data_IF_914297475709
#
_entry.id   IF_914297475709
#
_cell.length_a   1.000
_cell.length_b   1.000
_cell.length_c   1.000
_cell.angle_alpha   90.00
_cell.angle_beta   90.00
_cell.angle_gamma   90.00
#
_symmetry.space_group_name_H-M   'P 1'
#
loop_
_entity.id
_entity.type
_entity.pdbx_description
1 polymer ?
#
# COMPACT_ATOMS: atom_id res chain seq x y z
N UNK A 1 -4.75 19.64 -3.76
CA UNK A 1 -3.91 20.80 -2.82
C UNK A 1 -2.60 19.11 -2.74
N UNK A 2 -1.54 19.28 -3.56
CA UNK A 2 -0.77 17.98 -3.77
C UNK A 2 -0.07 17.91 -2.13
N UNK A 3 -0.46 16.89 -1.52
CA UNK A 3 0.58 16.12 0.20
C UNK A 3 1.16 14.91 0.41
N UNK A 4 2.17 14.90 0.92
CA UNK A 4 2.76 13.35 1.52
C UNK A 4 2.45 13.45 3.15
N UNK A 5 2.27 12.25 3.62
CA UNK A 5 2.41 11.62 5.03
C UNK A 5 2.98 10.38 5.19
N UNK A 6 3.84 10.36 6.19
CA UNK A 6 4.60 9.46 6.34
C UNK A 6 4.07 8.79 7.61
N UNK A 7 3.47 7.33 7.47
CA UNK A 7 2.78 6.57 8.53
C UNK A 7 3.88 5.74 9.24
N UNK A 8 5.14 5.76 8.34
CA UNK A 8 6.46 5.30 8.63
C UNK A 8 7.77 5.81 7.94
N UNK A 9 8.92 5.57 8.42
CA UNK A 9 9.76 6.10 7.91
C UNK A 9 10.97 5.27 8.53
N UNK A 10 10.88 4.07 8.85
CA UNK A 10 12.22 2.92 9.59
C UNK A 10 12.10 2.09 7.98
N UNK A 11 13.36 2.11 8.43
CA UNK A 11 13.90 0.48 7.43
C UNK A 11 14.93 -0.48 7.93
N UNK A 12 14.94 -1.50 7.63
CA UNK A 12 15.69 -2.61 8.01
C UNK A 12 15.09 -2.95 9.03
N UNK A 13 15.25 -4.70 9.29
CA UNK A 13 14.57 -5.73 9.88
C UNK A 13 14.64 -5.28 11.47
N UNK A 14 15.69 -5.02 11.68
CA UNK A 14 15.91 -4.73 13.35
C UNK A 14 15.32 -3.53 14.05
N UNK A 15 15.05 -2.47 12.91
CA UNK A 15 14.33 -0.80 13.72
C UNK A 15 12.92 -1.75 14.01
N UNK A 16 12.88 -2.14 12.72
CA UNK A 16 10.82 -2.38 12.49
C UNK A 16 10.61 -3.52 13.32
N UNK A 17 11.77 -4.50 13.89
CA UNK A 17 11.28 -5.55 14.93
C UNK A 17 11.18 -4.72 16.24
N UNK A 18 11.86 -4.06 16.40
CA UNK A 18 11.98 -3.60 17.89
C UNK A 18 11.07 -2.03 17.79
N UNK A 19 10.43 -1.77 17.00
CA UNK A 19 9.59 -0.63 16.33
C UNK A 19 10.24 0.53 16.92
N UNK A 20 11.58 1.09 17.19
CA UNK A 20 12.26 1.66 17.22
C UNK A 20 11.93 3.13 16.47
N UNK A 21 11.23 2.68 15.27
CA UNK A 21 10.67 3.97 14.33
C UNK A 21 9.59 3.27 13.30
N UNK A 22 8.27 3.48 13.24
CA UNK A 22 7.08 3.41 12.93
C UNK A 22 7.86 2.90 11.60
N UNK A 23 7.22 1.61 10.99
CA UNK A 23 7.63 1.19 9.52
C UNK A 23 5.67 1.60 8.73
N UNK A 24 4.87 2.13 8.64
CA UNK A 24 3.54 1.91 8.22
C UNK A 24 3.39 3.01 6.99
N UNK A 25 4.57 2.72 6.28
CA UNK A 25 4.80 3.15 4.76
C UNK A 25 4.23 4.68 4.59
N UNK A 26 3.89 5.12 3.24
CA UNK A 26 3.89 6.83 2.97
C UNK A 26 2.74 6.34 2.18
N UNK A 27 1.56 7.65 2.78
CA UNK A 27 0.09 8.22 2.22
C UNK A 27 0.88 9.31 0.87
N UNK A 28 0.02 9.54 -0.08
CA UNK A 28 0.14 10.50 -0.92
C UNK A 28 -1.10 10.71 -1.19
N UNK A 29 -1.12 12.23 -1.46
CA UNK A 29 -2.80 12.90 -2.09
C UNK A 29 -2.11 13.75 -3.58
N UNK A 30 -2.23 12.75 -4.17
CA UNK A 30 -2.18 13.53 -5.74
C UNK A 30 -3.09 13.75 -6.80
N UNK A 31 -3.37 15.17 -6.85
CA UNK A 31 -4.27 15.18 -7.80
C UNK A 31 -6.36 14.48 -7.40
N UNK A 32 -6.26 14.75 -6.17
CA UNK A 32 -7.51 14.01 -5.45
C UNK A 32 -7.47 12.40 -5.35
N UNK A 33 -5.81 11.95 -5.65
CA UNK A 33 -5.77 10.18 -6.26
C UNK A 33 -4.90 10.23 -4.63
N UNK A 34 -5.59 9.25 -4.10
CA UNK A 34 -5.24 8.60 -2.67
C UNK A 34 -4.62 7.08 -2.98
N UNK A 35 -3.00 7.36 -2.46
CA UNK A 35 -2.25 6.16 -2.40
C UNK A 35 -1.63 5.81 -1.56
N UNK A 36 -1.34 4.21 -1.16
CA UNK A 36 -0.45 3.87 0.26
C UNK A 36 0.73 2.91 -0.10
N UNK A 37 1.95 3.42 -0.29
CA UNK A 37 3.06 2.31 -0.27
C UNK A 37 3.83 2.29 0.13
N UNK A 38 3.69 0.67 0.32
CA UNK A 38 4.76 0.13 1.41
C UNK A 38 4.00 -0.29 2.77
N UNK A 39 2.57 -0.87 3.18
CA UNK A 39 2.14 -0.75 4.20
C UNK A 39 2.81 -1.78 5.23
N UNK A 40 3.41 -1.35 5.57
CA UNK A 40 4.56 -2.20 6.71
C UNK A 40 4.22 -2.00 7.86
N UNK A 41 5.04 -2.58 9.07
CA UNK A 41 4.19 -3.14 10.53
C UNK A 41 3.39 -2.05 10.89
N UNK A 42 2.20 -1.92 11.79
CA UNK A 42 1.53 -1.09 12.04
C UNK A 42 0.72 0.37 11.38
N UNK A 43 1.16 -0.21 9.85
CA UNK A 43 0.30 0.87 8.69
C UNK A 43 -1.11 1.50 9.42
N UNK A 44 -2.28 0.36 9.68
CA UNK A 44 -3.45 0.41 9.80
C UNK A 44 -3.73 1.27 11.29
N UNK A 45 -2.73 1.30 12.08
CA UNK A 45 -3.11 1.69 13.56
C UNK A 45 -2.77 3.47 13.16
N UNK A 46 -1.54 3.22 11.83
CA UNK A 46 -0.36 4.47 12.11
C UNK A 46 -1.61 5.74 10.95
N UNK A 47 -2.30 4.93 10.26
CA UNK A 47 -3.21 5.62 9.29
C UNK A 47 -4.42 5.95 10.25
N UNK A 48 -5.22 5.22 11.00
CA UNK A 48 -6.28 5.69 11.91
C UNK A 48 -5.87 6.76 13.26
N UNK A 49 -4.53 6.66 13.27
CA UNK A 49 -3.85 7.71 14.79
C UNK A 49 -3.21 8.56 14.39
N UNK A 50 -2.84 8.86 12.88
CA UNK A 50 -2.16 9.98 12.52
C UNK A 50 -3.28 11.30 12.69
N UNK A 51 -2.69 12.68 12.52
CA UNK A 51 -2.96 13.99 12.43
C UNK A 51 -2.80 14.77 11.28
N UNK A 52 -3.60 15.12 10.24
CA UNK A 52 -4.97 14.84 10.63
C UNK A 52 -5.28 13.27 10.05
N UNK A 53 -6.71 12.70 10.76
CA UNK A 53 -7.11 11.37 10.88
C UNK A 53 -7.27 11.03 9.19
N UNK A 54 -6.40 9.85 9.00
CA UNK A 54 -6.39 8.95 7.35
C UNK A 54 -7.95 8.05 7.54
N UNK A 55 -8.53 7.90 6.27
CA UNK A 55 -9.47 6.46 6.59
C UNK A 55 -8.90 5.99 5.34
N UNK A 56 -8.73 4.44 5.31
CA UNK A 56 -8.46 3.73 4.35
C UNK A 56 -9.39 3.77 3.44
N UNK A 57 -10.64 3.69 3.53
CA UNK A 57 -11.66 3.61 2.54
C UNK A 57 -11.07 5.04 2.03
N UNK A 58 -10.81 5.95 1.66
CA UNK A 58 -10.03 6.96 0.81
C UNK A 58 -8.99 6.46 0.09
N UNK A 59 -8.43 5.07 -0.12
CA UNK A 59 -7.39 5.00 -1.04
C UNK A 59 -8.02 4.27 -2.20
N UNK A 60 -7.45 4.74 -3.44
CA UNK A 60 -7.40 4.69 -4.89
C UNK A 60 -6.79 3.41 -5.01
N UNK A 61 -5.76 3.50 -4.47
CA UNK A 61 -4.56 1.97 -4.74
C UNK A 61 -3.44 1.82 -3.45
N UNK A 62 -3.01 0.60 -3.68
CA UNK A 62 -2.12 0.13 -2.38
C UNK A 62 -0.90 0.07 -3.42
N UNK A 63 0.37 0.42 -3.56
CA UNK A 63 1.89 0.15 -4.36
C UNK A 63 2.46 -0.63 -3.06
N UNK A 64 3.10 -2.37 -3.21
CA UNK A 64 4.07 -2.55 -2.69
C UNK A 64 5.38 -2.61 -3.70
N UNK A 65 6.09 -2.05 -3.21
CA UNK A 65 7.71 -2.00 -3.59
C UNK A 65 8.24 -3.52 -3.80
N UNK A 66 7.97 -4.20 -3.20
CA UNK A 66 8.59 -5.54 -2.75
C UNK A 66 8.10 -6.12 -1.54
N UNK A 67 8.48 -7.87 -1.37
CA UNK A 67 7.72 -8.48 -0.19
C UNK A 67 8.06 -8.46 0.77
N UNK A 68 9.60 -7.73 1.30
CA UNK A 68 9.75 -7.69 2.48
C UNK A 68 9.07 -7.28 3.61
N UNK A 69 8.73 -7.50 4.73
CA UNK A 69 7.67 -7.64 6.21
C UNK A 69 7.96 -6.26 6.41
N UNK A 70 8.96 -5.77 6.61
CA UNK A 70 9.24 -4.43 6.84
C UNK A 70 8.31 -3.06 5.94
N UNK A 71 7.32 -3.74 4.43
CA UNK A 71 6.99 -2.98 3.70
C UNK A 71 5.69 -3.56 3.39
N UNK A 72 5.54 -4.93 3.68
CA UNK A 72 4.38 -5.60 3.32
C UNK A 72 3.30 -6.37 4.64
N UNK A 73 3.48 -6.20 5.58
CA UNK A 73 2.98 -6.52 7.15
C UNK A 73 1.86 -6.42 6.97
N UNK A 74 1.18 -5.25 6.93
CA UNK A 74 0.02 -4.90 6.95
C UNK A 74 -0.72 -4.50 5.66
N UNK A 75 -0.41 -4.87 4.61
CA UNK A 75 -0.55 -4.85 3.08
C UNK A 75 -2.23 -5.75 2.89
N UNK A 76 -2.15 -6.54 3.38
CA UNK A 76 -3.46 -7.54 3.51
C UNK A 76 -4.69 -6.70 4.06
N UNK A 77 -4.76 -6.57 5.37
CA UNK A 77 -5.29 -5.57 6.02
C UNK A 77 -6.04 -4.62 5.62
N UNK A 78 -4.53 -3.78 5.08
CA UNK A 78 -4.94 -2.22 4.28
C UNK A 78 -6.18 -2.28 3.41
N UNK A 79 -5.63 -3.44 1.99
CA UNK A 79 -6.64 -3.68 1.05
C UNK A 79 -8.03 -3.98 1.12
N UNK A 80 -8.25 -5.00 2.83
CA UNK A 80 -9.85 -5.16 3.44
C UNK A 80 -10.02 -3.93 3.66
N UNK A 81 -9.60 -2.90 4.70
CA UNK A 81 -9.89 -1.57 4.76
C UNK A 81 -9.94 -0.78 3.70
N UNK A 82 -9.91 -0.51 2.87
CA UNK A 82 -9.46 0.16 1.54
C UNK A 82 -11.04 -0.46 0.81
N UNK A 83 -11.36 -1.54 1.01
CA UNK A 83 -12.67 -2.29 0.05
C UNK A 83 -13.63 -2.17 1.43
N UNK A 84 -13.59 -1.65 2.54
CA UNK A 84 -14.32 -1.79 3.60
C UNK A 84 -14.86 -3.54 3.76
N UNK A 85 -13.97 -4.15 4.15
CA UNK A 85 -14.51 -5.58 4.04
C UNK A 85 -14.41 -6.77 2.96
N UNK A 86 -14.29 -6.12 1.76
CA UNK A 86 -14.89 -6.64 0.21
C UNK A 86 -15.74 -5.98 0.05
N UNK A 87 -16.96 -5.24 0.82
CA UNK A 87 -18.19 -5.24 0.51
C UNK A 87 -17.85 -4.16 -0.41
N UNK A 88 -17.16 -3.54 -0.65
CA UNK A 88 -16.57 -2.28 -1.87
C UNK A 88 -15.68 -2.71 -2.99
N UNK A 89 -15.98 -3.77 -4.17
CA UNK A 89 -15.03 -3.76 -4.82
C UNK A 89 -14.41 -2.40 -5.83
N UNK A 90 -13.22 -2.10 -5.13
CA UNK A 90 -13.10 -0.88 -5.47
C UNK A 90 -11.30 -0.88 -5.31
N UNK A 91 -10.85 -0.12 -6.27
CA UNK A 91 -9.18 0.56 -6.15
C UNK A 91 -8.76 -0.94 -6.72
N UNK A 92 -7.17 -0.36 -6.51
CA UNK A 92 -6.06 -1.21 -7.27
C UNK A 92 -4.69 -1.80 -6.25
N UNK A 93 -4.11 -2.89 -6.34
CA UNK A 93 -3.00 -3.57 -5.96
C UNK A 93 -1.64 -3.32 -7.09
N UNK A 94 -1.19 -2.58 -6.85
CA UNK A 94 0.38 -2.72 -7.35
C UNK A 94 1.77 -3.47 -6.83
N UNK A 95 2.11 -4.72 -7.50
CA UNK A 95 3.27 -5.16 -6.91
C UNK A 95 4.04 -6.06 -7.77
N UNK A 96 5.26 -6.31 -7.45
CA UNK A 96 5.73 -7.41 -8.48
C UNK A 96 5.72 -8.52 -8.44
N UNK A 97 6.29 -9.42 -9.24
CA UNK A 97 5.42 -10.95 -9.30
C UNK A 97 6.36 -11.54 -8.43
N UNK A 98 7.07 -11.46 -7.37
CA UNK A 98 7.30 -12.35 -6.49
C UNK A 98 6.55 -11.90 -5.30
N UNK A 99 5.70 -10.49 -5.04
CA UNK A 99 4.95 -10.53 -4.22
C UNK A 99 3.28 -11.22 -4.28
N UNK A 100 3.14 -11.70 -5.35
CA UNK A 100 1.96 -12.05 -5.73
C UNK A 100 2.33 -13.83 -6.51
N UNK A 101 3.41 -14.11 -6.24
CA UNK A 101 3.55 -15.60 -7.22
C UNK A 101 3.31 -16.91 -6.14
N UNK A 102 4.18 -17.86 -5.69
CA UNK A 102 4.29 -18.96 -5.20
C UNK A 102 3.91 -19.30 -3.86
N UNK A 103 4.23 -18.62 -2.86
CA UNK A 103 4.67 -18.05 -1.91
C UNK A 103 4.22 -16.24 -1.49
N UNK A 104 2.67 -15.65 -1.75
CA UNK A 104 2.34 -14.61 -1.92
C UNK A 104 2.50 -13.64 -0.57
N UNK A 105 2.87 -12.54 -0.57
CA UNK A 105 2.54 -12.26 0.43
C UNK A 105 0.82 -11.41 0.99
N UNK A 106 0.92 -11.03 -0.38
CA UNK A 106 -0.31 -10.73 -0.70
C UNK A 106 -1.65 -11.62 -0.81
N UNK A 107 -2.63 -11.82 0.17
CA UNK A 107 -3.47 -13.54 0.45
C UNK A 107 -4.20 -13.18 -1.15
N UNK A 108 -4.35 -14.41 -1.72
CA UNK A 108 -5.46 -14.68 -2.79
C UNK A 108 -7.07 -13.84 -2.68
N UNK A 109 -7.29 -14.36 -1.78
CA UNK A 109 -8.47 -14.30 -1.45
C UNK A 109 -8.75 -12.66 -1.18
N UNK A 110 -7.84 -11.77 -0.94
CA UNK A 110 -7.97 -10.07 -0.41
C UNK A 110 -7.82 -9.69 -1.80
N UNK A 111 -7.07 -10.40 -2.75
CA UNK A 111 -6.90 -9.78 -3.98
C UNK A 111 -8.65 -9.38 -5.14
N UNK A 112 -9.31 -10.78 -4.26
CA UNK A 112 -10.21 -11.00 -5.01
C UNK A 112 -11.75 -9.45 -4.36
N UNK A 113 -11.17 -8.69 -3.90
CA UNK A 113 -11.83 -7.64 -3.29
C UNK A 113 -11.42 -6.38 -4.13
N UNK A 114 -10.28 -6.22 -4.75
CA UNK A 114 -10.11 -5.02 -5.64
C UNK A 114 -10.67 -4.92 -6.99
N UNK A 115 -10.08 -3.70 -7.80
CA UNK A 115 -11.14 -3.81 -8.85
C UNK A 115 -10.00 -4.05 -9.71
N UNK A 116 -8.68 -4.06 -9.91
CA UNK A 116 -7.73 -4.24 -10.27
C UNK A 116 -6.39 -4.86 -9.58
N UNK A 117 -5.61 -5.84 -10.10
CA UNK A 117 -4.27 -6.04 -9.67
C UNK A 117 -3.45 -5.79 -11.28
N UNK A 118 -1.68 -4.92 -10.43
CA UNK A 118 -1.35 -4.42 -11.31
C UNK A 118 0.25 -5.21 -11.24
N UNK A 119 0.68 -5.61 -12.14
CA UNK A 119 1.78 -6.52 -11.52
C UNK A 119 3.14 -5.30 -12.79
N UNK A 120 3.66 -4.74 -11.39
CA UNK A 120 4.93 -4.30 -11.53
C UNK A 120 6.19 -4.53 -12.73
N UNK A 121 6.70 -3.73 -13.41
CA UNK A 121 7.67 -4.59 -14.32
C UNK A 121 8.23 -3.10 -14.93
N UNK A 122 10.00 -3.28 -14.68
CA UNK A 122 10.83 -2.27 -15.05
C UNK A 122 10.34 -1.57 -16.38
N UNK A 123 10.66 -0.29 -16.47
CA UNK A 123 9.94 0.49 -17.31
C UNK A 123 8.35 0.84 -17.52
N UNK A 124 7.66 0.24 -16.57
CA UNK A 124 6.59 -0.04 -16.66
C UNK A 124 5.61 1.44 -15.85
N UNK A 125 4.39 1.86 -17.30
CA UNK A 125 3.97 2.71 -16.73
C UNK A 125 2.31 2.78 -16.71
N UNK A 126 2.21 2.83 -16.04
CA UNK A 126 0.79 2.51 -15.28
C UNK A 126 -0.56 4.03 -14.36
N UNK A 127 -1.46 3.97 -14.45
CA UNK A 127 -2.83 4.84 -14.37
C UNK A 127 -3.19 4.52 -12.89
N UNK A 128 -3.43 5.46 -12.31
CA UNK A 128 -3.98 5.82 -10.82
C UNK A 128 -5.08 6.54 -10.81
N UNK A 129 -6.49 6.78 -10.78
CA UNK A 129 -7.41 7.94 -11.31
C UNK A 129 -6.71 9.32 -11.92
N UNK A 130 -6.58 10.16 -11.99
CA UNK A 130 -5.31 11.44 -12.41
C UNK A 130 -4.65 11.38 -12.43
N UNK A 131 -3.40 10.38 -11.96
CA UNK A 131 -1.95 10.48 -12.45
C UNK A 131 -1.24 9.35 -12.98
N UNK A 132 -0.09 8.91 -13.10
CA UNK A 132 0.90 8.41 -13.32
C UNK A 132 1.77 7.66 -12.48
N UNK A 133 2.07 6.48 -12.59
CA UNK A 133 2.97 5.70 -11.58
C UNK A 133 3.44 4.97 -12.69
N UNK A 134 5.32 5.62 -12.68
CA UNK A 134 6.11 4.72 -13.29
C UNK A 134 7.43 4.05 -12.71
N UNK A 135 7.86 2.88 -13.25
CA UNK A 135 8.68 2.32 -12.64
C UNK A 135 10.04 2.47 -13.54
N UNK A 136 11.03 2.56 -12.67
CA UNK A 136 12.50 2.84 -13.10
C UNK A 136 12.78 1.87 -14.30
N UNK A 137 13.71 2.16 -15.01
CA UNK A 137 15.06 1.00 -15.90
C UNK A 137 15.61 0.93 -15.70
#
# INVERSE_FOLDING_TARGET
MAWIKFLGTAGARFVVMKQLRASGGIWLNLDDTNILIDPGPGSLIRCLSSKPRLNPENLDAIVLTHRHLDHANDVNIMIEAMTNGGFKKKGAVFAPSDALGKDPVIFSYILDYVERVEILKEGGKYRVGNIFLETPV
#
